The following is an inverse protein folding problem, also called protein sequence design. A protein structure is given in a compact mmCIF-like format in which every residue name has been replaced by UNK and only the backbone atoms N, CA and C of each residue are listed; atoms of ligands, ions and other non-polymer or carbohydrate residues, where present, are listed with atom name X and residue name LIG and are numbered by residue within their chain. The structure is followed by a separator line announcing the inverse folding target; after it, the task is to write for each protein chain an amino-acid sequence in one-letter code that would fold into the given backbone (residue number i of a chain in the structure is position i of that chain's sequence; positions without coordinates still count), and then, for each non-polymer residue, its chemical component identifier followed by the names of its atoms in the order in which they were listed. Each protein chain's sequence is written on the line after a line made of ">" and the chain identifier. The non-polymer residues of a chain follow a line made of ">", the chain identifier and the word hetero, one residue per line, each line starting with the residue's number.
data_IF_735486265771
#
_entry.id   IF_735486265771
#
_cell.length_a   1.000
_cell.length_b   1.000
_cell.length_c   1.000
_cell.angle_alpha   90.00
_cell.angle_beta   90.00
_cell.angle_gamma   90.00
#
_symmetry.space_group_name_H-M   'P 1'
#
loop_
_entity.id
_entity.type
_entity.pdbx_description
1 polymer ?
#
# COMPACT_ATOMS: atom_id res chain seq x y z
N UNK A 1 24.18 10.66 -16.68
CA UNK A 1 23.71 9.82 -14.98
C UNK A 1 23.41 10.50 -14.22
N UNK A 2 22.09 10.68 -13.70
CA UNK A 2 21.82 11.22 -12.69
C UNK A 2 22.22 10.86 -11.12
N UNK A 3 23.26 12.04 -10.35
CA UNK A 3 23.67 11.99 -9.23
C UNK A 3 22.11 12.39 -8.29
N UNK A 4 22.38 11.67 -7.06
CA UNK A 4 21.16 12.12 -6.13
C UNK A 4 21.33 12.19 -5.29
N UNK A 5 21.12 13.20 -4.29
CA UNK A 5 21.67 14.06 -2.83
C UNK A 5 20.82 13.52 -2.08
N UNK A 6 20.80 12.97 -0.74
CA UNK A 6 20.46 12.73 0.40
C UNK A 6 19.40 13.46 1.08
N UNK A 7 18.25 13.39 1.23
CA UNK A 7 17.41 14.50 2.01
C UNK A 7 17.31 13.92 3.69
N UNK A 8 17.49 14.95 4.31
CA UNK A 8 17.24 14.93 5.59
C UNK A 8 16.05 15.24 6.63
N UNK A 9 16.10 13.90 7.01
CA UNK A 9 14.65 14.23 7.72
C UNK A 9 13.71 15.06 8.08
N UNK A 10 14.55 16.16 8.69
CA UNK A 10 13.78 17.19 9.31
C UNK A 10 13.14 17.86 8.08
N UNK A 11 14.04 17.85 6.64
CA UNK A 11 13.36 18.56 5.80
C UNK A 11 12.41 18.03 4.56
N UNK A 12 12.82 16.29 4.80
CA UNK A 12 11.39 15.77 4.73
C UNK A 12 10.20 16.18 5.26
N UNK A 13 10.19 16.00 6.75
CA UNK A 13 9.05 16.25 7.50
C UNK A 13 8.48 17.37 7.30
N UNK A 14 9.21 18.98 7.26
CA UNK A 14 8.88 19.97 6.90
C UNK A 14 8.13 20.10 6.05
N UNK A 15 8.35 19.47 4.48
CA UNK A 15 7.86 19.51 3.10
C UNK A 15 6.51 19.00 3.09
N UNK A 16 6.22 18.44 4.67
CA UNK A 16 4.88 17.43 4.52
C UNK A 16 4.14 18.13 6.10
N UNK A 17 4.06 19.37 6.42
CA UNK A 17 3.40 19.60 7.80
C UNK A 17 2.05 19.93 7.62
N UNK A 18 1.63 20.17 6.87
CA UNK A 18 -0.06 20.61 6.29
C UNK A 18 -0.47 19.07 6.63
N UNK A 19 -0.08 18.26 6.37
CA UNK A 19 -0.34 16.92 5.90
C UNK A 19 -0.09 16.09 7.75
N UNK A 20 1.17 16.20 8.43
CA UNK A 20 1.17 16.44 9.54
C UNK A 20 0.33 16.61 10.28
N UNK A 21 -0.09 17.51 10.37
CA UNK A 21 -1.10 18.57 11.27
C UNK A 21 -2.36 17.98 10.83
N UNK A 22 -2.93 17.24 9.47
CA UNK A 22 -4.35 16.26 10.11
C UNK A 22 -4.14 15.32 10.50
N UNK A 23 -2.31 14.50 10.21
CA UNK A 23 -2.48 12.87 10.77
C UNK A 23 -2.22 13.41 12.76
N UNK A 24 -2.23 14.85 13.13
CA UNK A 24 -2.28 14.93 14.45
C UNK A 24 -3.29 15.48 14.84
N UNK A 25 -4.27 15.68 14.30
CA UNK A 25 -5.83 16.34 14.29
C UNK A 25 -6.74 14.79 14.54
N UNK A 26 -6.53 13.55 13.28
CA UNK A 26 -6.74 12.17 13.82
C UNK A 26 -6.36 11.65 14.61
N UNK A 27 -5.21 11.70 15.02
CA UNK A 27 -4.28 11.10 16.03
C UNK A 27 -5.61 11.46 17.77
N UNK A 28 -6.16 12.74 17.82
CA UNK A 28 -6.90 13.23 19.09
C UNK A 28 -5.40 13.85 19.68
N UNK A 29 -4.24 14.25 19.25
CA UNK A 29 -3.48 14.48 20.56
C UNK A 29 -3.11 15.86 20.62
N UNK A 30 -3.30 16.47 21.37
CA UNK A 30 -3.75 17.94 22.11
C UNK A 30 -2.50 18.01 22.52
N UNK A 31 -1.50 17.53 23.05
CA UNK A 31 -0.23 18.46 23.27
C UNK A 31 0.76 17.88 21.84
N UNK A 32 1.97 18.90 21.93
CA UNK A 32 3.00 18.87 20.79
C UNK A 32 3.92 17.94 21.44
N UNK A 33 4.43 17.71 22.29
CA UNK A 33 5.19 17.12 23.06
C UNK A 33 5.20 15.79 22.47
N UNK A 34 4.22 15.07 23.08
CA UNK A 34 3.28 14.10 23.19
C UNK A 34 3.36 13.64 21.41
N UNK A 35 2.75 14.38 20.76
CA UNK A 35 2.41 14.23 19.51
C UNK A 35 3.72 13.82 18.91
N UNK A 36 4.79 14.39 18.84
CA UNK A 36 6.28 14.67 18.83
C UNK A 36 7.21 13.14 19.05
N UNK A 37 6.78 12.98 20.49
CA UNK A 37 7.12 11.73 21.15
C UNK A 37 6.66 10.43 20.86
N UNK A 38 5.49 10.70 20.22
CA UNK A 38 4.33 9.18 20.20
C UNK A 38 4.54 8.84 18.88
N UNK A 39 4.33 10.03 17.67
CA UNK A 39 3.87 9.67 16.33
C UNK A 39 4.58 10.25 15.56
N UNK A 40 5.15 11.57 15.68
CA UNK A 40 6.23 12.12 14.77
C UNK A 40 7.21 10.87 15.10
N UNK A 41 7.73 10.92 15.56
CA UNK A 41 9.28 10.16 16.05
C UNK A 41 9.30 8.66 15.17
N UNK A 42 8.08 8.06 14.53
CA UNK A 42 7.92 6.80 14.11
C UNK A 42 8.12 7.33 12.34
N UNK A 43 7.58 8.90 12.00
CA UNK A 43 7.53 9.16 10.79
C UNK A 43 9.32 9.90 10.71
N UNK A 44 9.70 10.35 11.50
CA UNK A 44 11.63 10.52 11.74
C UNK A 44 12.14 9.48 11.14
N UNK A 45 11.85 8.61 12.03
CA UNK A 45 12.70 6.89 11.79
C UNK A 45 12.08 6.44 10.63
N UNK A 46 10.98 7.22 9.77
CA UNK A 46 10.67 6.52 8.16
C UNK A 46 11.60 7.30 7.01
N UNK A 47 11.28 8.82 7.40
CA UNK A 47 12.41 9.78 6.65
C UNK A 47 13.81 9.33 6.73
N UNK A 48 14.46 8.71 7.69
CA UNK A 48 15.82 8.72 8.18
C UNK A 48 15.90 7.12 7.03
N UNK A 49 14.81 6.24 7.51
CA UNK A 49 15.09 4.81 6.44
C UNK A 49 14.74 5.18 4.91
N UNK A 50 14.21 5.98 4.29
CA UNK A 50 14.20 6.34 2.95
C UNK A 50 15.11 7.48 2.23
N UNK A 51 15.40 8.43 3.26
CA UNK A 51 15.87 9.92 2.57
C UNK A 51 14.98 10.30 1.66
N UNK A 52 15.73 10.49 0.56
CA UNK A 52 15.25 10.71 -0.84
C UNK A 52 14.99 9.91 -1.65
N UNK A 53 14.92 8.79 -1.27
CA UNK A 53 14.25 7.37 -2.24
C UNK A 53 13.30 7.54 -2.58
N UNK A 54 12.85 7.12 -4.14
CA UNK A 54 11.48 7.30 -5.00
C UNK A 54 11.20 6.03 -4.22
N UNK A 55 9.35 5.89 -4.12
CA UNK A 55 8.74 4.41 -4.38
C UNK A 55 8.50 3.62 -5.01
N UNK A 56 8.18 3.75 -6.38
CA UNK A 56 8.18 3.32 -7.25
C UNK A 56 8.36 4.00 -9.12
N UNK A 57 8.75 3.18 -10.32
CA UNK A 57 9.05 4.17 -11.55
C UNK A 57 7.63 4.82 -11.97
N UNK A 58 6.44 4.31 -11.12
CA UNK A 58 4.74 4.51 -11.88
C UNK A 58 4.06 5.72 -10.63
N UNK A 59 4.71 5.35 -9.39
CA UNK A 59 4.11 5.74 -8.57
C UNK A 59 5.02 6.58 -7.32
N UNK A 60 4.53 8.22 -6.90
CA UNK A 60 5.81 8.40 -6.35
C UNK A 60 7.56 8.17 -6.47
N UNK A 61 7.56 8.87 -8.12
CA UNK A 61 8.88 8.40 -8.81
C UNK A 61 9.82 9.59 -8.58
N UNK A 62 9.41 10.72 -7.86
CA UNK A 62 10.37 12.31 -7.53
C UNK A 62 11.01 11.62 -6.20
N UNK A 63 12.19 12.55 -6.47
CA UNK A 63 13.21 12.47 -5.26
C UNK A 63 12.53 12.66 -3.50
N UNK A 64 12.64 11.96 -2.46
CA UNK A 64 11.88 11.44 -0.88
C UNK A 64 10.64 11.08 -1.39
N UNK A 65 10.19 10.69 -2.67
CA UNK A 65 8.56 10.27 -2.97
C UNK A 65 8.25 8.98 -2.38
N UNK A 66 8.92 8.32 -1.31
CA UNK A 66 8.96 7.18 -0.53
C UNK A 66 8.50 7.06 0.54
N UNK A 67 8.87 8.47 0.87
CA UNK A 67 8.55 9.09 2.15
C UNK A 67 7.07 9.87 2.41
N UNK A 68 6.45 10.66 0.88
CA UNK A 68 5.15 11.24 0.65
C UNK A 68 4.18 10.42 0.77
N UNK A 69 4.43 8.75 0.17
CA UNK A 69 4.07 7.98 -0.13
C UNK A 69 3.64 7.43 1.15
N UNK A 70 4.49 7.77 2.35
CA UNK A 70 4.00 6.90 3.88
C UNK A 70 3.36 8.21 4.64
N UNK A 71 4.00 9.24 4.51
CA UNK A 71 2.95 10.53 5.17
C UNK A 71 1.39 10.35 4.86
N UNK A 72 1.04 10.37 3.41
CA UNK A 72 -0.19 9.89 2.77
C UNK A 72 -0.61 8.98 3.36
N UNK A 73 -0.14 7.84 3.25
CA UNK A 73 -0.60 6.13 3.68
C UNK A 73 -1.18 7.00 4.95
N UNK A 74 0.08 7.27 6.00
CA UNK A 74 -0.65 7.32 7.53
C UNK A 74 -1.60 8.61 7.25
N UNK A 75 -1.84 9.45 6.63
CA UNK A 75 -3.23 10.57 6.59
C UNK A 75 -4.32 9.40 6.38
N UNK A 76 -4.36 9.10 5.00
CA UNK A 76 -5.33 8.16 4.70
C UNK A 76 -5.94 7.19 5.55
N UNK A 77 -5.83 6.34 6.31
CA UNK A 77 -5.66 5.44 7.26
C UNK A 77 -5.99 6.23 8.48
N UNK A 78 -5.32 6.81 9.07
CA UNK A 78 -5.81 8.12 10.02
C UNK A 78 -7.18 8.56 10.04
N UNK A 79 -7.26 9.31 8.73
CA UNK A 79 -9.14 10.12 8.05
C UNK A 79 -9.65 8.38 7.70
N UNK A 80 -9.69 7.38 7.82
CA UNK A 80 -10.70 6.39 7.34
C UNK A 80 -11.15 5.91 8.86
N UNK A 81 -10.28 5.57 9.52
CA UNK A 81 -10.28 5.39 11.34
C UNK A 81 -11.56 5.86 11.81
N UNK A 82 -11.62 7.42 11.84
CA UNK A 82 -12.83 7.61 11.86
C UNK A 82 -14.38 7.69 12.06
N UNK A 83 -14.52 6.61 10.88
CA UNK A 83 -15.89 5.89 10.83
C UNK A 83 -15.62 4.31 11.36
N UNK A 84 -14.47 3.94 11.65
CA UNK A 84 -14.42 2.75 12.52
C UNK A 84 -14.97 2.26 13.98
N UNK A 85 -15.07 1.47 13.85
CA UNK A 85 -15.05 0.96 15.69
C UNK A 85 -14.53 -0.08 16.12
N UNK A 86 -13.13 -0.15 16.41
CA UNK A 86 -12.46 -1.11 16.69
C UNK A 86 -12.60 -2.10 18.14
N UNK A 87 -12.41 -3.33 18.35
CA UNK A 87 -12.58 -3.92 19.42
C UNK A 87 -13.95 -3.97 19.54
N UNK A 88 -14.77 -3.92 18.37
CA UNK A 88 -16.97 -3.81 18.81
C UNK A 88 -17.43 -4.65 19.38
N UNK A 89 -17.08 -6.26 19.38
CA UNK A 89 -17.47 -7.29 19.71
C UNK A 89 -16.66 -7.33 21.24
N UNK A 90 -15.73 -6.50 21.74
CA UNK A 90 -15.09 -6.22 23.53
C UNK A 90 -16.54 -5.86 24.02
N UNK A 91 -16.17 -6.20 25.23
CA UNK A 91 -16.54 -5.21 26.45
C UNK A 91 -16.17 -3.76 26.47
N UNK A 92 -17.54 -2.85 26.71
CA UNK A 92 -16.48 -0.92 26.68
C UNK A 92 -16.08 -1.16 27.64
N UNK A 93 -15.42 -1.55 29.06
CA UNK A 93 -14.07 -1.27 29.57
C UNK A 93 -12.77 -1.91 28.77
N UNK A 94 -13.03 -3.08 28.06
CA UNK A 94 -12.16 -3.56 27.68
C UNK A 94 -11.92 -2.86 25.91
N UNK A 95 -12.67 -2.28 25.19
CA UNK A 95 -12.88 -1.22 24.26
C UNK A 95 -12.08 -0.42 24.77
N UNK A 96 -12.59 0.47 26.05
CA UNK A 96 -11.36 1.73 26.40
C UNK A 96 -9.86 1.59 26.40
N UNK A 97 -9.71 0.52 26.77
CA UNK A 97 -8.22 0.02 26.78
C UNK A 97 -7.35 -0.52 24.98
N UNK A 98 -8.17 -0.93 24.24
CA UNK A 98 -7.76 -1.54 23.09
C UNK A 98 -7.78 -0.27 21.95
N UNK A 99 -9.04 0.42 22.37
CA UNK A 99 -9.54 1.16 20.54
C UNK A 99 -8.40 2.57 20.82
N UNK A 100 -7.65 3.16 21.61
CA UNK A 100 -6.40 4.05 21.58
C UNK A 100 -5.46 3.72 20.97
N UNK A 101 -5.39 1.58 21.13
CA UNK A 101 -4.19 0.97 20.86
C UNK A 101 -3.96 0.42 19.33
N UNK A 102 -5.14 0.42 19.05
CA UNK A 102 -5.57 0.10 17.74
C UNK A 102 -5.81 1.30 16.81
N UNK A 103 -6.05 2.29 17.08
CA UNK A 103 -5.42 3.65 16.59
C UNK A 103 -4.63 3.93 16.22
N UNK A 104 -3.05 3.79 17.01
CA UNK A 104 -2.09 4.16 16.81
C UNK A 104 -1.46 2.66 16.42
N UNK A 105 -1.72 1.81 16.54
CA UNK A 105 -1.17 0.09 15.86
C UNK A 105 -2.00 0.82 13.89
N UNK A 106 -2.92 1.25 13.87
CA UNK A 106 -3.03 1.52 12.48
C UNK A 106 -2.23 2.30 11.55
N UNK A 107 -2.10 3.21 12.44
CA UNK A 107 -0.84 4.37 12.25
C UNK A 107 0.32 4.03 12.27
N UNK A 108 1.18 2.67 12.91
CA UNK A 108 2.18 2.04 12.84
C UNK A 108 1.87 1.02 11.22
N UNK A 109 1.42 0.65 11.26
CA UNK A 109 0.93 -0.34 10.09
C UNK A 109 1.11 0.33 8.88
N UNK A 110 0.38 1.81 8.33
CA UNK A 110 0.69 2.90 7.70
C UNK A 110 1.97 2.95 6.79
N UNK A 111 2.51 3.62 8.30
CA UNK A 111 3.56 3.75 8.32
C UNK A 111 4.65 3.03 7.38
N UNK A 112 4.09 1.86 8.24
CA UNK A 112 5.27 0.83 7.81
C UNK A 112 4.77 -0.27 6.45
N UNK A 113 3.81 0.00 5.85
CA UNK A 113 3.50 -0.45 4.69
C UNK A 113 4.18 -0.81 3.50
N UNK A 114 4.93 -0.13 3.32
CA UNK A 114 5.55 0.15 2.00
C UNK A 114 7.45 0.24 2.44
N UNK A 115 7.94 -0.10 3.18
CA UNK A 115 9.16 0.15 3.48
C UNK A 115 10.49 -0.34 2.92
N UNK A 116 9.60 -1.42 2.05
CA UNK A 116 10.32 -2.54 1.32
C UNK A 116 10.21 -2.48 -0.33
N UNK A 117 9.82 -1.29 -0.48
CA UNK A 117 8.78 -1.21 -2.33
C UNK A 117 10.45 -0.53 -2.71
N UNK A 118 10.43 0.40 -2.45
CA UNK A 118 12.01 1.06 -2.92
C UNK A 118 13.11 0.22 -3.91
N UNK A 119 13.05 -1.15 -2.88
CA UNK A 119 14.64 -2.17 -3.16
C UNK A 119 14.04 -3.36 -4.18
N UNK A 120 12.52 -3.07 -3.87
CA UNK A 120 11.98 -4.29 -5.38
C UNK A 120 12.08 -3.32 -6.44
N UNK A 121 12.03 -2.30 -6.75
CA UNK A 121 12.07 -1.82 -8.29
C UNK A 121 13.45 -1.23 -8.51
N UNK A 122 13.82 -0.61 -7.69
CA UNK A 122 15.26 -0.03 -7.79
C UNK A 122 16.38 -0.56 -7.11
N UNK A 123 17.99 -0.48 -7.78
CA UNK A 123 19.06 -0.63 -7.07
C UNK A 123 19.90 0.75 -6.48
N UNK A 124 20.39 0.63 -5.33
CA UNK A 124 20.97 2.11 -4.81
C UNK A 124 22.67 1.94 -4.51
N UNK A 125 23.45 2.52 -5.42
CA UNK A 125 25.02 2.47 -5.42
C UNK A 125 25.47 3.86 -4.62
N UNK A 126 26.13 3.76 -3.46
CA UNK A 126 26.59 4.85 -3.18
C UNK A 126 27.75 5.43 -3.85
N UNK A 127 28.00 6.53 -4.09
CA UNK A 127 29.17 7.05 -4.79
C UNK A 127 30.24 6.81 -4.50
N UNK A 128 30.66 7.14 -3.61
CA UNK A 128 32.65 7.47 -3.34
C UNK A 128 33.10 6.10 -3.27
N UNK A 129 32.52 4.78 -3.09
CA UNK A 129 32.82 3.27 -3.05
C UNK A 129 31.89 2.20 -3.59
N UNK A 130 30.93 2.24 -4.90
CA UNK A 130 30.34 1.64 -5.25
C UNK A 130 28.79 1.12 -5.35
N UNK A 131 29.13 1.09 -3.85
CA UNK A 131 28.76 -0.77 -2.85
C UNK A 131 26.72 -0.05 -3.09
N UNK A 132 26.52 -1.72 -3.03
CA UNK A 132 25.11 -1.72 -3.22
C UNK A 132 24.15 -1.15 -1.66
N UNK A 133 23.27 -0.84 -1.42
CA UNK A 133 22.10 -0.99 -0.56
C UNK A 133 21.71 -2.00 -0.50
N UNK A 134 21.43 -2.47 1.09
CA UNK A 134 20.91 -4.02 1.32
C UNK A 134 20.20 -3.80 2.33
N UNK A 135 18.71 -3.57 2.39
CA UNK A 135 18.52 -2.82 3.73
C UNK A 135 18.66 -3.78 4.78
N UNK A 136 18.18 -4.82 4.94
CA UNK A 136 18.66 -6.18 5.57
C UNK A 136 20.09 -6.06 5.95
N UNK A 137 20.92 -5.63 5.51
CA UNK A 137 22.38 -5.57 5.91
C UNK A 137 22.64 -4.14 6.14
N UNK A 138 22.05 -3.36 6.22
CA UNK A 138 22.72 -1.51 6.03
C UNK A 138 21.58 -0.86 7.10
N UNK A 139 20.67 -1.56 7.58
CA UNK A 139 19.37 -0.84 7.84
C UNK A 139 19.28 0.84 6.87
N UNK A 140 18.96 1.52 7.59
CA UNK A 140 18.34 2.59 7.21
C UNK A 140 19.15 3.23 6.16
N UNK A 141 18.65 3.84 5.21
CA UNK A 141 19.26 4.88 3.70
C UNK A 141 19.92 5.70 4.50
N UNK A 142 19.55 6.39 4.77
CA UNK A 142 19.72 7.96 4.86
C UNK A 142 21.44 7.66 6.19
N UNK A 143 21.23 6.85 7.21
CA UNK A 143 22.40 6.10 7.83
C UNK A 143 23.74 5.54 7.35
N UNK A 144 23.73 4.26 6.18
CA UNK A 144 24.18 4.19 5.37
C UNK A 144 24.83 4.66 5.02
N UNK A 145 23.92 6.13 3.93
CA UNK A 145 24.92 6.68 3.08
C UNK A 145 25.33 7.94 3.32
N UNK A 146 24.87 8.35 4.76
CA UNK A 146 25.60 9.77 5.55
C UNK A 146 25.24 10.77 4.62
N UNK A 147 26.25 11.73 4.25
CA UNK A 147 26.62 13.17 3.71
C UNK A 147 26.83 12.37 2.06
N UNK A 148 27.04 11.72 1.59
CA UNK A 148 26.86 11.55 0.33
C UNK A 148 26.30 11.49 -0.80
N UNK A 149 26.16 11.12 -2.02
CA UNK A 149 25.42 10.96 -3.32
C UNK A 149 25.14 9.65 -3.38
N UNK A 150 24.13 9.20 -4.41
CA UNK A 150 24.04 7.84 -5.10
C UNK A 150 23.34 8.10 -6.11
N UNK A 151 24.03 6.86 -6.54
CA UNK A 151 22.90 6.41 -8.08
C UNK A 151 21.67 5.49 -7.92
N UNK A 152 20.67 5.78 -8.68
CA UNK A 152 19.41 4.70 -8.56
C UNK A 152 19.92 4.56 -10.15
N UNK A 153 19.87 2.52 -10.38
CA UNK A 153 19.46 2.06 -11.39
C UNK A 153 17.84 1.34 -11.29
N UNK A 154 16.83 1.05 -12.14
CA UNK A 154 15.93 0.96 -12.12
C UNK A 154 15.79 -0.67 -12.24
N UNK A 155 15.56 -1.73 -11.78
CA UNK A 155 15.76 -3.11 -12.30
C UNK A 155 14.60 -3.32 -13.17
N UNK A 156 14.66 -4.05 -14.46
CA UNK A 156 13.97 -5.02 -15.55
C UNK A 156 12.76 -5.28 -15.18
N UNK A 157 12.60 -6.17 -14.06
CA UNK A 157 11.49 -6.62 -13.65
C UNK A 157 11.47 -6.77 -11.87
N UNK A 158 10.57 -5.79 -11.23
CA UNK A 158 10.52 -6.09 -10.01
C UNK A 158 11.15 -7.19 -9.35
N UNK A 159 11.27 -7.20 -8.02
CA UNK A 159 11.60 -8.03 -7.05
C UNK A 159 9.95 -8.77 -6.82
N UNK A 160 9.99 -9.77 -6.28
CA UNK A 160 8.09 -10.48 -5.45
C UNK A 160 7.96 -9.55 -4.02
N UNK A 161 7.11 -9.30 -4.17
CA UNK A 161 6.79 -8.59 -2.76
C UNK A 161 6.88 -9.65 -0.98
N UNK A 162 7.56 -9.63 -0.49
CA UNK A 162 8.11 -10.40 0.22
C UNK A 162 7.43 -9.78 1.89
N UNK A 163 6.02 -10.09 2.54
CA UNK A 163 5.78 -9.60 3.41
C UNK A 163 6.97 -9.89 4.71
N UNK A 164 7.25 -10.68 5.15
CA UNK A 164 7.78 -11.09 6.01
C UNK A 164 9.54 -10.17 5.98
N UNK A 165 10.06 -9.65 4.77
CA UNK A 165 10.92 -8.53 4.58
C UNK A 165 10.19 -7.47 5.10
N UNK A 166 9.25 -7.13 4.78
CA UNK A 166 8.65 -5.67 4.95
C UNK A 166 8.22 -5.41 6.60
N UNK A 167 7.78 -6.58 7.54
CA UNK A 167 7.59 -6.99 8.31
C UNK A 167 9.34 -7.04 9.52
N UNK A 168 10.27 -7.52 9.03
CA UNK A 168 11.52 -7.62 9.92
C UNK A 168 11.64 -5.67 9.73
N UNK A 169 12.04 -5.43 8.25
CA UNK A 169 12.28 -3.42 8.36
C UNK A 169 11.58 -2.93 8.95
N UNK A 170 10.19 -3.24 9.41
CA UNK A 170 9.40 -2.40 10.34
C UNK A 170 9.77 -2.40 11.93
N UNK A 171 9.92 -3.46 11.74
CA UNK A 171 11.02 -3.87 13.39
C UNK A 171 11.96 -2.96 13.84
N UNK A 172 12.69 -2.64 12.74
CA UNK A 172 13.49 -1.65 12.91
C UNK A 172 13.40 -0.54 13.30
N UNK A 173 12.38 -0.03 12.42
CA UNK A 173 11.44 1.54 12.78
C UNK A 173 11.05 1.26 13.97
N UNK A 174 10.15 0.02 14.07
CA UNK A 174 9.08 0.40 15.80
C UNK A 174 10.00 0.63 16.69
N UNK A 175 10.90 -0.83 16.79
CA UNK A 175 11.73 -1.05 18.23
C UNK A 175 10.59 -1.81 19.13
N UNK A 176 11.55 -2.65 20.05
CA UNK A 176 11.40 -3.33 20.87
C UNK A 176 9.98 -2.79 21.70
N UNK A 177 10.47 -1.72 22.58
CA UNK A 177 9.78 -1.07 23.60
C UNK A 177 8.40 -0.61 23.42
N UNK A 178 8.37 -0.34 21.98
CA UNK A 178 6.70 0.21 21.24
C UNK A 178 6.27 -1.02 20.90
N UNK A 179 6.86 -2.05 20.61
CA UNK A 179 6.02 -3.24 20.18
C UNK A 179 5.53 -3.70 21.76
N UNK A 180 6.24 -3.67 22.66
CA UNK A 180 5.73 -4.83 23.61
C UNK A 180 4.66 -3.75 24.74
N UNK A 181 4.67 -2.58 24.31
CA UNK A 181 3.44 -1.74 24.89
C UNK A 181 2.15 -2.34 24.29
N UNK A 182 1.93 -3.33 23.30
CA UNK A 182 0.25 -3.61 22.79
C UNK A 182 0.09 -4.81 23.60
N UNK A 183 -1.32 -4.66 23.62
CA UNK A 183 -2.10 -5.85 23.56
C UNK A 183 -2.08 -7.04 22.87
N UNK A 184 -1.58 -8.04 23.56
CA UNK A 184 -1.29 -9.21 22.07
C UNK A 184 -2.32 -9.25 21.36
N UNK A 185 -3.71 -9.19 21.11
CA UNK A 185 -4.43 -9.04 19.80
C UNK A 185 -4.07 -7.58 19.11
N UNK A 186 -3.89 -6.97 19.48
CA UNK A 186 -3.45 -5.58 18.62
C UNK A 186 -2.48 -5.63 18.23
N UNK A 187 -1.03 -6.43 18.81
CA UNK A 187 0.06 -6.60 18.15
C UNK A 187 -0.21 -7.48 17.00
N UNK A 188 -0.73 -8.09 17.23
CA UNK A 188 -1.14 -9.94 16.03
C UNK A 188 -1.62 -8.97 14.77
N UNK A 189 -2.84 -7.57 15.04
CA UNK A 189 -3.06 -7.20 14.18
C UNK A 189 -2.57 -6.33 13.58
N UNK A 190 -1.34 -5.75 14.17
CA UNK A 190 -0.80 -4.72 13.46
C UNK A 190 0.24 -5.68 12.57
N UNK A 191 0.99 -6.53 12.90
CA UNK A 191 1.65 -7.11 12.29
C UNK A 191 0.94 -8.19 10.82
N UNK A 192 -0.19 -8.09 11.45
CA UNK A 192 -0.98 -9.00 10.23
C UNK A 192 -1.04 -7.97 9.07
N UNK A 193 -1.36 -7.19 9.49
CA UNK A 193 -1.53 -5.45 8.12
C UNK A 193 -0.44 -4.82 7.82
N UNK A 194 0.68 -4.89 8.38
CA UNK A 194 1.60 -4.33 8.03
C UNK A 194 2.11 -5.20 6.30
N UNK A 195 1.88 -4.15 5.09
CA UNK A 195 2.24 -4.39 3.95
C UNK A 195 1.05 -5.40 3.60
N UNK A 196 0.07 -4.97 3.64
CA UNK A 196 -1.46 -5.53 3.24
C UNK A 196 -1.74 -5.99 2.03
N UNK A 197 -1.80 -7.64 1.79
CA UNK A 197 -2.57 -8.17 0.82
C UNK A 197 -3.82 -7.52 0.09
N UNK A 198 -3.51 -6.96 -1.34
CA UNK A 198 -4.96 -6.84 -1.64
C UNK A 198 -5.99 -7.16 -1.74
N UNK A 199 -6.36 -9.03 -1.91
CA UNK A 199 -7.07 -9.52 -2.09
C UNK A 199 -6.93 -10.55 -1.01
N UNK A 200 -7.17 -9.93 0.46
CA UNK A 200 -6.66 -11.04 1.70
C UNK A 200 -7.33 -12.15 1.25
N UNK A 201 -7.42 -13.61 1.95
CA UNK A 201 -7.70 -14.76 1.62
C UNK A 201 -8.29 -15.04 3.40
N UNK A 202 -9.31 -15.66 3.55
CA UNK A 202 -10.16 -15.75 4.81
C UNK A 202 -10.62 -14.55 5.50
N UNK A 203 -10.49 -14.49 6.84
CA UNK A 203 -10.92 -13.58 7.54
C UNK A 203 -9.94 -12.35 7.47
N UNK A 204 -10.24 -11.05 7.25
CA UNK A 204 -9.45 -9.67 7.20
C UNK A 204 -9.96 -9.13 8.41
N UNK A 205 -8.85 -8.43 9.16
CA UNK A 205 -9.14 -7.98 10.48
C UNK A 205 -9.46 -6.65 9.81
N UNK A 206 -9.92 -5.66 11.01
CA UNK A 206 -10.96 -4.24 10.66
C UNK A 206 -9.41 -3.44 10.65
N UNK A 207 -8.02 -3.82 11.21
CA UNK A 207 -6.98 -2.79 11.06
C UNK A 207 -6.51 -3.04 9.65
N UNK A 208 -6.23 -4.37 9.32
CA UNK A 208 -6.26 -4.75 7.80
C UNK A 208 -6.84 -4.02 6.79
N UNK A 209 -8.04 -4.20 6.81
CA UNK A 209 -9.01 -3.57 6.08
C UNK A 209 -8.72 -2.01 5.92
N UNK A 210 -8.66 -1.28 6.75
CA UNK A 210 -8.43 0.22 7.01
C UNK A 210 -7.04 0.27 6.05
N UNK A 211 -5.65 -0.14 6.18
CA UNK A 211 -4.93 0.07 5.76
C UNK A 211 -4.57 -0.40 4.46
N UNK A 212 -5.10 -1.59 3.64
CA UNK A 212 -5.57 -1.95 2.84
C UNK A 212 -6.23 -0.57 1.83
N UNK A 213 -7.16 -0.27 2.34
CA UNK A 213 -7.87 1.34 2.08
C UNK A 213 -7.06 2.13 1.68
N UNK A 214 -6.48 2.78 2.57
CA UNK A 214 -5.52 3.80 2.90
C UNK A 214 -4.28 3.18 1.02
N UNK A 215 -3.59 2.89 1.71
CA UNK A 215 -2.65 1.89 0.49
C UNK A 215 -3.32 2.47 -1.45
N UNK A 216 -4.34 1.53 -0.94
CA UNK A 216 -5.46 1.88 -2.41
C UNK A 216 -5.64 3.34 -2.47
N UNK A 217 -6.34 4.16 -1.32
CA UNK A 217 -6.20 5.42 -2.02
C UNK A 217 -5.19 6.30 -2.09
N UNK A 218 -3.99 6.14 -1.54
CA UNK A 218 -2.61 6.68 -2.03
C UNK A 218 -2.46 6.47 -3.16
N UNK A 219 -2.28 5.30 -3.90
CA UNK A 219 -2.57 4.54 -4.75
C UNK A 219 -2.93 5.03 -6.37
N UNK A 220 -4.28 5.42 -5.72
CA UNK A 220 -5.55 5.49 -6.99
C UNK A 220 -5.21 7.27 -6.57
N UNK A 221 -4.92 7.78 -6.02
CA UNK A 221 -4.85 9.39 -5.91
C UNK A 221 -3.38 9.78 -7.04
N UNK A 222 -2.30 9.42 -7.03
CA UNK A 222 -1.20 9.61 -7.10
C UNK A 222 -1.36 9.12 -9.00
N UNK A 223 -2.33 8.17 -9.11
CA UNK A 223 -2.23 7.87 -10.53
C UNK A 223 -3.21 8.86 -11.22
N UNK A 224 -4.25 9.61 -10.50
CA UNK A 224 -5.20 10.17 -10.93
C UNK A 224 -4.57 11.75 -11.04
N UNK A 225 -3.57 12.04 -10.34
CA UNK A 225 -2.32 13.04 -10.67
C UNK A 225 -1.99 13.06 -11.80
N UNK A 226 -1.35 12.14 -11.70
CA UNK A 226 -0.05 11.91 -12.42
C UNK A 226 -0.99 12.21 -14.27
N UNK A 227 -2.41 11.43 -14.40
CA UNK A 227 -3.13 11.24 -15.65
C UNK A 227 -3.65 12.63 -15.61
N UNK A 228 -3.90 13.62 -14.93
CA UNK A 228 -4.02 14.93 -14.60
C UNK A 228 -3.11 16.21 -15.20
N UNK A 229 -1.82 15.08 -14.84
CA UNK A 229 -0.68 16.14 -15.27
C UNK A 229 -0.04 16.28 -16.61
N UNK A 230 -1.29 16.82 -17.53
CA UNK A 230 -0.95 17.59 -18.81
C UNK A 230 0.35 18.47 -18.85
N UNK A 231 1.10 17.68 -20.08
CA UNK A 231 2.39 18.51 -20.41
C UNK A 231 1.86 19.44 -20.80
N UNK A 232 2.34 20.47 -20.78
CA UNK A 232 2.61 22.51 -21.05
C UNK A 232 2.23 21.84 -22.38
N UNK A 233 1.03 22.65 -23.18
CA UNK A 233 0.62 22.60 -24.38
C UNK A 233 1.63 23.42 -25.18
N UNK A 234 2.36 23.03 -26.05
CA UNK A 234 3.86 23.69 -27.10
C UNK A 234 3.43 23.89 -28.20
N UNK A 235 1.46 23.87 -28.43
CA UNK A 235 1.02 24.67 -29.78
C UNK A 235 0.92 25.93 -29.34
N UNK A 236 2.39 26.43 -30.85
CA UNK A 236 2.39 28.12 -30.54
C UNK A 236 0.77 29.03 -30.80
N UNK A 237 0.27 29.58 -29.93
CA UNK A 237 -1.21 30.36 -29.77
C UNK A 237 -1.27 30.75 -31.64
N UNK A 238 -2.31 30.59 -31.84
CA UNK A 238 -3.00 30.87 -33.65
C UNK A 238 -2.68 32.67 -33.27
N UNK A 239 -1.91 33.10 -34.28
CA UNK A 239 -1.98 34.48 -34.29
C UNK A 239 -3.29 35.17 -34.67
N UNK A 240 -3.77 36.59 -33.57
CA UNK A 240 -5.01 37.14 -33.98
C UNK A 240 -5.37 37.06 -35.62
N UNK A 241 -4.23 37.84 -36.22
CA UNK A 241 -4.36 37.67 -37.57
C UNK A 241 -4.84 35.99 -38.58
N UNK A 242 -4.79 35.08 -38.07
CA UNK A 242 -5.02 33.60 -38.45
C UNK A 242 -6.37 33.52 -37.51
N UNK A 243 -6.96 33.46 -36.56
CA UNK A 243 -7.85 33.70 -35.94
C UNK A 243 -8.95 34.87 -36.87
N UNK A 244 -8.12 35.67 -37.09
CA UNK A 244 -9.73 37.08 -37.86
C UNK A 244 -9.84 36.39 -39.50
N UNK A 245 -8.66 35.37 -39.88
CA UNK A 245 -8.85 34.96 -41.06
C UNK A 245 -10.26 34.01 -40.96
N UNK A 246 -9.98 32.65 -40.57
CA UNK A 246 -11.04 31.42 -39.85
C UNK A 246 -12.75 32.61 -39.99
N UNK A 247 -12.71 33.16 -38.80
CA UNK A 247 -13.66 33.58 -38.67
C UNK A 247 -14.10 34.57 -39.75
N UNK A 248 -13.59 34.59 -40.77
CA UNK A 248 -14.20 35.35 -42.02
C UNK A 248 -14.73 34.64 -43.30
N UNK A 249 -14.11 33.49 -43.02
CA UNK A 249 -14.25 32.07 -44.08
C UNK A 249 -15.58 31.27 -43.59
N UNK A 250 -15.29 31.11 -42.11
CA UNK A 250 -16.41 30.03 -41.35
C UNK A 250 -17.84 30.72 -40.98
N UNK A 251 -18.40 31.27 -42.33
CA UNK A 251 -19.63 32.46 -41.84
C UNK A 251 -20.79 30.88 -42.48
N UNK A 252 -20.46 29.77 -41.79
CA UNK A 252 -22.26 29.09 -41.78
C UNK A 252 -22.82 29.00 -40.66
N UNK A 253 -24.21 29.46 -41.76
CA UNK A 253 -25.32 29.39 -40.66
C UNK A 253 -25.94 28.82 -38.92
N UNK A 254 -25.99 29.41 -38.13
CA UNK A 254 -26.31 28.96 -36.85
C UNK A 254 -27.58 28.66 -37.05
N UNK A 255 -28.07 27.24 -36.13
CA UNK A 255 -29.41 27.05 -35.85
C UNK A 255 -29.95 27.94 -34.96
N UNK A 256 -31.09 27.99 -34.56
CA UNK A 256 -31.47 28.99 -33.68
C UNK A 256 -31.77 28.67 -32.07
N UNK A 257 -30.68 29.43 -31.33
CA UNK A 257 -30.71 28.91 -29.89
C UNK A 257 -31.71 29.34 -29.23
N UNK A 258 -32.81 29.02 -28.00
CA UNK A 258 -33.45 28.91 -27.33
C UNK A 258 -33.45 30.26 -26.71
N UNK A 259 -34.49 30.87 -25.62
CA UNK A 259 -33.67 32.25 -24.81
C UNK A 259 -34.28 31.83 -23.65
N UNK A 260 -33.28 31.30 -22.84
CA UNK A 260 -33.66 31.65 -21.08
C UNK A 260 -33.39 32.46 -20.72
N UNK A 261 -33.59 33.22 -19.45
CA UNK A 261 -33.38 34.78 -18.98
C UNK A 261 -32.23 34.77 -18.03
N UNK A 262 -32.20 36.49 -18.20
CA UNK A 262 -30.37 36.99 -16.95
C UNK A 262 -31.48 37.63 -15.97
N UNK A 263 -30.70 37.01 -14.67
CA UNK A 263 -30.84 37.64 -13.35
C UNK A 263 -30.62 36.75 -12.16
N UNK A 264 -30.04 37.64 -11.26
CA UNK A 264 -28.86 38.52 -10.68
C UNK A 264 -28.19 38.33 -9.89
N UNK A 265 -26.79 38.76 -9.40
CA UNK A 265 -25.85 38.52 -8.32
C UNK A 265 -26.45 39.84 -7.31
N UNK A 266 -26.54 39.29 -6.11
CA UNK A 266 -26.65 40.36 -4.70
C UNK A 266 -24.87 40.10 -4.35
N UNK A 267 -24.65 41.26 -3.88
CA UNK A 267 -23.52 41.85 -3.54
C UNK A 267 -23.38 42.55 -1.71
N UNK A 268 -22.55 42.31 -1.26
CA UNK A 268 -21.94 42.79 -0.04
C UNK A 268 -23.04 42.64 1.19
N UNK A 269 -23.17 43.09 2.93
CA UNK A 269 -23.20 42.92 4.04
C UNK A 269 -22.16 43.00 5.03
N UNK A 270 -22.27 44.03 5.38
CA UNK A 270 -20.98 44.17 6.47
C UNK A 270 -21.40 44.83 7.74
N UNK A 271 -21.19 43.29 8.93
CA UNK A 271 -21.27 43.89 10.74
C UNK A 271 -20.37 43.24 11.47
N UNK A 272 -19.98 43.51 12.47
CA UNK A 272 -18.65 43.87 13.55
C UNK A 272 -19.18 42.59 14.37
N UNK A 273 -18.70 42.64 15.64
CA UNK A 273 -18.31 41.49 16.38
C UNK A 273 -18.87 41.61 17.49
N UNK A 274 -18.66 40.57 18.34
CA UNK A 274 -19.37 40.14 19.88
C UNK A 274 -18.61 40.10 20.86
N UNK A 275 -18.28 40.44 21.73
CA UNK A 275 -17.15 40.20 23.03
C UNK A 275 -17.63 41.02 24.19
N UNK A 276 -16.96 40.65 25.38
CA UNK A 276 -16.40 39.25 25.95
C UNK A 276 -17.42 38.76 27.34
N UNK A 277 -17.12 37.05 27.58
CA UNK A 277 -16.91 36.93 28.85
C UNK A 277 -15.68 35.71 29.47
N UNK A 278 -14.92 36.24 30.88
CA UNK A 278 -14.12 35.23 31.16
C UNK A 278 -14.85 34.84 32.49
N UNK A 279 -13.93 34.36 33.80
CA UNK A 279 -14.45 34.80 34.97
C UNK A 279 -12.55 34.11 35.54
N UNK A 280 -11.76 34.82 36.41
CA UNK A 280 -10.70 34.20 36.79
C UNK A 280 -10.67 34.09 38.38
N UNK A 281 -9.65 33.23 38.76
CA UNK A 281 -8.81 33.26 40.03
C UNK A 281 -10.19 32.47 41.28
N UNK A 282 -9.47 31.58 42.40
CA UNK A 282 -8.51 31.67 42.85
C UNK A 282 -8.67 30.43 44.15
N UNK A 283 -7.56 29.72 44.79
CA UNK A 283 -6.72 30.41 45.04
C UNK A 283 -5.13 28.70 45.46
N UNK A 284 -4.24 28.84 46.01
CA UNK A 284 -3.29 27.77 46.69
C UNK A 284 -3.84 26.89 47.62
N UNK A 285 -3.49 25.57 47.61
CA UNK A 285 -2.27 25.76 48.58
C UNK A 285 -1.31 24.01 48.15
N UNK A 286 -0.28 24.72 48.32
CA UNK A 286 0.86 23.06 48.53
C UNK A 286 1.39 23.61 49.83
N UNK A 287 2.46 22.53 50.66
CA UNK A 287 3.09 21.02 49.68
C UNK A 287 3.08 19.84 50.86
N UNK A 288 3.97 19.02 49.95
CA UNK A 288 4.67 17.87 50.83
C UNK A 288 5.09 16.90 50.13
N UNK A 289 6.69 17.35 50.52
CA UNK A 289 7.76 16.14 50.03
C UNK A 289 7.79 15.58 51.42
N UNK A 290 8.65 14.27 51.33
CA UNK A 290 10.11 14.03 52.15
C UNK A 290 11.15 13.43 51.23
N UNK A 291 12.07 13.76 51.40
CA UNK A 291 13.38 13.63 50.78
C UNK A 291 13.93 11.83 51.44
N UNK A 292 14.47 11.25 50.87
CA UNK A 292 15.68 9.94 50.97
C UNK A 292 16.47 9.49 50.36
N UNK A 293 18.00 10.23 51.18
CA UNK A 293 19.40 9.85 50.64
C UNK A 293 19.64 8.56 51.09
N UNK A 294 20.72 8.38 49.99
CA UNK A 294 21.61 7.14 50.64
C UNK A 294 22.99 7.05 49.84
N UNK A 295 23.89 6.75 49.80
CA UNK A 295 25.07 6.55 49.33
C UNK A 295 25.88 5.33 49.26
N UNK A 296 26.17 5.46 47.56
CA UNK A 296 28.06 4.91 47.47
C UNK A 296 28.34 3.21 48.09
N UNK A 297 29.36 2.95 46.96
CA UNK A 297 30.16 2.20 47.07
C UNK A 297 29.21 0.39 46.77
N UNK A 298 30.46 -0.51 46.39
CA UNK A 298 31.79 -0.25 45.76
C UNK A 298 32.03 -1.23 44.92
N UNK A 299 33.29 -1.25 44.79
CA UNK A 299 33.85 -2.59 43.48
C UNK A 299 33.65 -3.83 43.60
N UNK A 300 33.03 -4.67 42.29
CA UNK A 300 33.64 -5.65 42.13
C UNK A 300 34.22 -6.38 40.89
N UNK A 301 35.26 -6.45 40.34
CA UNK A 301 35.31 -7.13 38.94
C UNK A 301 35.19 -8.56 38.53
N UNK A 302 34.32 -8.80 37.72
CA UNK A 302 33.90 -10.36 37.64
C UNK A 302 33.85 -10.45 36.25
N UNK A 303 34.38 -11.11 35.08
CA UNK A 303 34.63 -11.96 33.98
C UNK A 303 33.57 -12.82 33.57
N UNK A 304 32.63 -12.75 32.69
CA UNK A 304 32.42 -14.09 31.85
C UNK A 304 32.12 -13.49 30.30
N UNK A 305 32.67 -14.76 30.23
CA UNK A 305 32.91 -14.86 28.22
C UNK A 305 31.68 -16.12 27.71
N UNK A 306 30.97 -15.61 27.91
CA UNK A 306 29.69 -16.19 26.80
C UNK A 306 29.98 -16.26 25.30
N UNK A 307 30.36 -17.42 24.37
CA UNK A 307 30.19 -17.26 22.99
C UNK A 307 29.08 -17.13 22.85
N UNK A 308 29.07 -16.73 21.05
CA UNK A 308 28.12 -16.44 20.31
C UNK A 308 27.89 -17.74 19.42
N UNK A 309 27.10 -18.99 19.41
CA UNK A 309 27.31 -19.91 18.18
C UNK A 309 26.66 -19.46 17.27
N UNK A 310 27.72 -19.43 16.31
CA UNK A 310 27.43 -18.58 14.32
C UNK A 310 27.08 -20.35 13.64
N UNK A 311 25.63 -20.27 13.44
CA UNK A 311 25.16 -21.16 12.95
C UNK A 311 25.08 -20.86 11.47
N UNK A 312 26.57 -21.30 10.69
CA UNK A 312 26.84 -20.99 9.50
C UNK A 312 26.16 -22.12 7.88
N UNK A 313 25.32 -21.62 7.33
CA UNK A 313 24.33 -22.41 6.08
C UNK A 313 24.86 -21.72 5.22
N UNK A 314 25.85 -23.17 4.86
CA UNK A 314 26.12 -23.03 3.10
C UNK A 314 24.69 -23.52 2.09
N UNK A 315 24.86 -22.41 1.05
CA UNK A 315 23.35 -22.58 0.46
C UNK A 315 23.85 -23.04 -1.16
N UNK A 316 25.08 -22.56 -1.93
CA UNK A 316 25.39 -22.38 -3.11
C UNK A 316 24.81 -23.69 -3.70
N UNK A 317 23.19 -23.93 -4.28
CA UNK A 317 23.16 -24.44 -5.39
C UNK A 317 21.72 -23.82 -6.04
N UNK A 318 21.52 -22.79 -6.83
CA UNK A 318 20.53 -22.31 -7.39
C UNK A 318 19.93 -23.49 -8.74
N UNK A 319 18.74 -23.74 -8.32
CA UNK A 319 17.47 -24.08 -9.24
C UNK A 319 17.53 -23.37 -10.66
N UNK A 320 18.29 -23.99 -11.12
CA UNK A 320 18.21 -23.28 -13.09
C UNK A 320 16.70 -23.32 -13.50
N UNK A 321 15.76 -22.18 -13.75
CA UNK A 321 14.81 -22.13 -13.95
C UNK A 321 14.63 -21.89 -15.86
N UNK A 322 13.89 -22.66 -16.57
CA UNK A 322 13.60 -22.42 -17.60
C UNK A 322 12.41 -21.44 -17.87
N UNK A 323 12.79 -20.71 -19.64
CA UNK A 323 11.95 -19.72 -19.71
C UNK A 323 10.40 -20.20 -19.86
N UNK A 324 9.33 -19.49 -19.92
CA UNK A 324 7.90 -19.86 -19.61
C UNK A 324 7.68 -19.60 -21.56
N UNK A 325 7.11 -20.82 -22.21
CA UNK A 325 6.27 -20.56 -23.46
C UNK A 325 5.06 -19.56 -23.50
N UNK A 326 4.52 -19.38 -24.58
CA UNK A 326 3.76 -18.41 -24.70
C UNK A 326 1.73 -19.21 -23.84
N UNK A 327 1.23 -18.21 -23.56
CA UNK A 327 0.01 -18.72 -22.59
C UNK A 327 -0.99 -19.21 -23.68
N UNK A 328 -1.58 -20.24 -23.62
CA UNK A 328 -2.56 -20.94 -24.60
C UNK A 328 -3.84 -20.25 -24.40
N UNK A 329 -4.29 -19.56 -23.27
CA UNK A 329 -5.28 -19.20 -22.74
C UNK A 329 -5.66 -17.74 -22.80
N UNK A 330 -4.51 -17.01 -23.22
CA UNK A 330 -4.82 -15.48 -23.40
C UNK A 330 -5.49 -15.21 -25.14
N UNK A 331 -5.90 -16.14 -25.96
CA UNK A 331 -6.21 -16.12 -27.12
C UNK A 331 -7.42 -16.54 -26.69
N UNK A 332 -7.64 -16.89 -26.08
CA UNK A 332 -9.45 -17.47 -25.86
C UNK A 332 -10.28 -16.74 -24.88
N UNK A 333 -9.66 -16.42 -23.34
CA UNK A 333 -10.06 -15.65 -22.42
C UNK A 333 -10.23 -14.28 -22.95
N UNK A 334 -10.16 -13.74 -24.28
CA UNK A 334 -10.30 -12.84 -24.84
C UNK A 334 -9.57 -11.53 -23.75
N UNK A 335 -10.21 -10.31 -23.55
CA UNK A 335 -9.91 -9.39 -22.77
C UNK A 335 -9.79 -9.22 -21.20
N UNK A 336 -10.65 -10.78 -21.09
CA UNK A 336 -10.64 -11.05 -19.33
C UNK A 336 -10.17 -11.64 -18.69
N UNK A 337 -8.82 -11.30 -17.92
CA UNK A 337 -8.06 -11.17 -16.81
C UNK A 337 -8.35 -12.51 -15.92
N UNK A 338 -9.92 -12.45 -15.68
CA UNK A 338 -10.56 -13.16 -15.09
C UNK A 338 -10.24 -14.85 -15.06
N UNK A 339 -11.31 -14.59 -16.52
CA UNK A 339 -11.05 -15.63 -17.10
C UNK A 339 -9.62 -17.14 -17.91
N UNK A 340 -8.84 -15.54 -18.12
CA UNK A 340 -7.39 -16.56 -18.19
C UNK A 340 -6.87 -17.01 -17.21
N UNK A 341 -6.77 -16.45 -15.83
CA UNK A 341 -5.99 -17.00 -14.98
C UNK A 341 -6.81 -17.75 -14.15
N UNK A 342 -8.50 -18.15 -14.23
CA UNK A 342 -9.73 -19.15 -13.86
C UNK A 342 -8.73 -20.41 -14.64
N UNK A 343 -9.32 -20.21 -15.52
CA UNK A 343 -8.73 -21.56 -16.66
C UNK A 343 -7.25 -22.09 -16.69
N UNK A 344 -5.78 -21.27 -16.66
CA UNK A 344 -4.43 -21.48 -15.87
C UNK A 344 -4.89 -21.78 -14.53
N UNK A 345 -5.35 -21.83 -13.47
CA UNK A 345 -5.38 -22.09 -12.21
C UNK A 345 -6.12 -23.62 -12.75
N UNK A 346 -7.09 -23.59 -12.72
CA UNK A 346 -7.81 -25.18 -12.90
C UNK A 346 -7.23 -25.92 -13.95
N UNK A 347 -6.47 -25.58 -15.14
CA UNK A 347 -5.50 -26.83 -16.02
C UNK A 347 -4.78 -27.24 -14.78
N UNK A 348 -3.79 -26.37 -14.39
CA UNK A 348 -2.55 -26.53 -13.25
C UNK A 348 -3.25 -27.39 -12.00
N UNK A 349 -4.59 -27.27 -11.27
CA UNK A 349 -5.04 -28.18 -10.74
C UNK A 349 -5.06 -29.41 -11.13
N UNK A 350 -6.10 -29.40 -12.03
CA UNK A 350 -6.00 -30.82 -12.83
C UNK A 350 -4.78 -31.36 -13.38
N UNK A 351 -3.94 -31.10 -13.94
CA UNK A 351 -3.05 -31.82 -14.07
C UNK A 351 -2.17 -32.19 -12.65
N UNK A 352 -2.49 -31.41 -11.63
CA UNK A 352 -1.61 -31.89 -10.34
C UNK A 352 -2.89 -32.68 -9.38
N UNK A 353 -4.25 -32.95 -9.87
CA UNK A 353 -4.97 -33.99 -9.66
C UNK A 353 -5.38 -33.52 -8.52
N UNK A 354 -5.66 -32.32 -8.13
CA UNK A 354 -6.19 -31.34 -6.71
C UNK A 354 -7.36 -31.26 -7.39
N UNK A 355 -7.88 -31.17 -8.31
CA UNK A 355 -9.87 -30.83 -8.79
C UNK A 355 -9.86 -32.20 -9.90
N UNK A 356 -11.08 -32.95 -9.30
CA UNK A 356 -11.41 -33.78 -10.15
C UNK A 356 -12.64 -32.73 -11.50
N UNK A 357 -11.71 -32.97 -12.46
CA UNK A 357 -12.57 -32.50 -13.83
C UNK A 357 -12.44 -34.07 -14.41
N UNK A 358 -13.64 -33.86 -15.52
CA UNK A 358 -13.53 -35.15 -15.93
C UNK A 358 -14.47 -34.85 -17.24
N UNK A 359 -14.61 -35.85 -18.13
CA UNK A 359 -15.11 -35.74 -19.45
C UNK A 359 -16.41 -36.24 -19.33
N UNK A 360 -17.40 -35.78 -20.07
CA UNK A 360 -18.88 -36.27 -19.91
C UNK A 360 -19.37 -35.88 -21.33
N UNK A 361 -19.71 -36.64 -22.27
CA UNK A 361 -20.01 -36.32 -23.63
C UNK A 361 -18.80 -35.80 -24.35
N UNK A 362 -17.55 -35.99 -24.32
CA UNK A 362 -16.51 -35.66 -24.61
C UNK A 362 -15.93 -34.31 -23.90
N UNK A 363 -17.02 -33.71 -23.79
CA UNK A 363 -16.99 -32.15 -22.86
C UNK A 363 -16.47 -32.54 -21.64
N UNK A 364 -15.23 -31.73 -21.14
CA UNK A 364 -14.89 -31.02 -20.15
C UNK A 364 -15.94 -30.57 -18.96
N UNK A 365 -16.34 -31.41 -17.93
CA UNK A 365 -17.43 -31.21 -16.61
C UNK A 365 -16.37 -30.43 -15.83
N UNK A 366 -16.66 -29.84 -14.79
CA UNK A 366 -16.62 -28.99 -13.87
C UNK A 366 -17.44 -28.71 -12.76
N UNK A 367 -17.35 -28.81 -11.65
CA UNK A 367 -18.39 -29.18 -10.42
C UNK A 367 -18.60 -27.67 -10.24
N UNK A 368 -19.63 -27.53 -10.06
CA UNK A 368 -20.25 -25.80 -8.86
C UNK A 368 -19.25 -26.30 -7.62
N UNK A 369 -19.68 -27.23 -7.00
CA UNK A 369 -18.55 -26.99 -5.65
C UNK A 369 -16.92 -26.26 -5.86
N UNK A 370 -16.45 -27.12 -6.61
CA UNK A 370 -14.94 -26.53 -6.75
C UNK A 370 -14.82 -25.30 -7.40
N UNK A 371 -15.60 -24.31 -7.71
CA UNK A 371 -15.33 -23.21 -7.59
C UNK A 371 -14.98 -22.36 -7.07
N UNK A 372 -15.65 -22.92 -5.62
CA UNK A 372 -15.18 -22.35 -4.78
C UNK A 372 -13.79 -21.88 -3.84
N UNK A 373 -12.89 -23.02 -4.39
CA UNK A 373 -11.25 -22.85 -4.29
C UNK A 373 -10.64 -21.50 -5.12
N UNK A 374 -11.52 -21.40 -6.33
CA UNK A 374 -10.58 -20.33 -7.02
C UNK A 374 -11.29 -19.06 -6.82
N UNK A 375 -12.33 -18.90 -5.64
CA UNK A 375 -12.82 -17.24 -4.90
C UNK A 375 -13.84 -16.82 -5.94
N UNK A 376 -14.25 -17.75 -6.91
CA UNK A 376 -15.26 -16.82 -8.00
C UNK A 376 -17.11 -17.46 -7.54
N UNK A 377 -17.84 -16.66 -7.44
CA UNK A 377 -19.18 -17.09 -7.29
C UNK A 377 -19.79 -17.68 -8.51
N UNK A 378 -20.36 -18.81 -8.37
CA UNK A 378 -20.71 -19.59 -9.35
C UNK A 378 -21.45 -18.89 -10.51
N UNK A 379 -22.50 -17.98 -10.46
CA UNK A 379 -22.90 -17.44 -11.17
C UNK A 379 -22.39 -16.70 -11.55
N UNK A 380 -21.40 -15.65 -11.53
CA UNK A 380 -20.61 -14.62 -12.08
C UNK A 380 -19.85 -15.59 -12.98
N UNK A 381 -19.39 -16.78 -12.75
CA UNK A 381 -18.59 -17.75 -13.65
C UNK A 381 -19.19 -18.39 -14.64
N UNK A 382 -20.50 -18.36 -14.58
CA UNK A 382 -21.79 -19.11 -15.91
C UNK A 382 -22.06 -17.72 -16.21
N UNK A 383 -22.01 -16.53 -15.80
CA UNK A 383 -22.63 -15.20 -17.03
C UNK A 383 -21.15 -15.27 -17.82
N UNK A 384 -20.15 -15.27 -17.25
CA UNK A 384 -18.91 -14.62 -17.98
C UNK A 384 -18.54 -15.98 -18.95
N UNK A 385 -18.49 -17.50 -18.81
CA UNK A 385 -19.00 -18.11 -19.45
C UNK A 385 -20.06 -18.39 -21.00
N UNK A 386 -20.77 -17.83 -20.65
CA UNK A 386 -21.84 -17.70 -21.49
C UNK A 386 -21.42 -16.42 -22.38
N UNK A 387 -20.60 -15.40 -21.54
CA UNK A 387 -20.76 -13.92 -22.57
C UNK A 387 -19.42 -14.32 -23.65
N UNK A 388 -18.57 -15.29 -22.96
CA UNK A 388 -17.32 -15.28 -23.93
C UNK A 388 -17.29 -16.68 -24.74
N UNK A 389 -18.68 -17.41 -24.95
CA UNK A 389 -19.26 -17.99 -25.21
C UNK A 389 -18.58 -19.79 -24.98
N UNK A 390 -18.01 -19.82 -24.02
CA UNK A 390 -16.90 -21.14 -23.47
C UNK A 390 -17.92 -21.76 -22.68
N UNK A 391 -19.08 -21.42 -22.02
CA UNK A 391 -20.37 -22.59 -22.18
C UNK A 391 -20.74 -23.35 -22.68
N UNK A 392 -20.93 -24.86 -22.61
CA UNK A 392 -22.03 -25.56 -23.46
C UNK A 392 -23.29 -25.82 -22.89
N UNK A 393 -23.13 -26.65 -21.80
CA UNK A 393 -24.25 -26.74 -21.09
C UNK A 393 -24.02 -26.93 -19.33
N UNK A 394 -24.93 -26.62 -19.18
CA UNK A 394 -25.27 -26.70 -17.37
C UNK A 394 -26.01 -28.43 -17.08
N UNK A 395 -25.75 -28.87 -16.13
CA UNK A 395 -26.44 -30.37 -15.87
C UNK A 395 -26.14 -30.57 -13.97
N UNK A 396 -27.33 -29.96 -13.63
CA UNK A 396 -27.20 -30.15 -11.96
C UNK A 396 -26.09 -29.43 -11.56
N UNK A 397 -25.68 -30.08 -10.90
CA UNK A 397 -23.94 -29.23 -10.15
C UNK A 397 -22.84 -29.50 -10.97
N UNK A 398 -22.64 -29.61 -12.21
CA UNK A 398 -21.83 -29.62 -12.87
C UNK A 398 -21.72 -28.24 -14.30
N UNK A 399 -20.86 -27.98 -14.42
CA UNK A 399 -20.91 -26.83 -15.74
C UNK A 399 -20.00 -27.75 -16.71
N UNK A 400 -20.31 -27.79 -18.25
CA UNK A 400 -19.71 -28.38 -19.35
C UNK A 400 -19.21 -27.11 -19.85
N UNK A 401 -17.75 -27.65 -20.38
CA UNK A 401 -17.02 -26.29 -21.48
C UNK A 401 -17.07 -26.77 -22.73
N UNK A 402 -17.26 -25.80 -23.76
CA UNK A 402 -16.55 -26.26 -25.25
C UNK A 402 -15.22 -26.62 -25.45
N UNK A 403 -15.09 -27.33 -26.72
CA UNK A 403 -14.05 -28.54 -26.72
C UNK A 403 -12.70 -27.36 -26.69
N UNK A 404 -12.81 -26.13 -27.37
CA UNK A 404 -11.80 -25.41 -27.26
C UNK A 404 -11.30 -24.98 -25.91
N UNK A 405 -11.79 -24.79 -25.06
CA UNK A 405 -11.27 -24.76 -23.43
C UNK A 405 -10.77 -25.84 -22.96
N UNK A 406 -11.67 -26.67 -22.91
CA UNK A 406 -11.71 -28.48 -22.53
C UNK A 406 -10.77 -28.79 -22.56
N UNK A 407 -10.08 -29.21 -24.41
CA UNK A 407 -8.92 -29.83 -24.49
C UNK A 407 -7.40 -28.97 -24.02
N UNK A 408 -7.07 -27.70 -23.58
CA UNK A 408 -6.75 -26.77 -22.98
C UNK A 408 -6.36 -27.43 -21.32
N UNK A 409 -7.49 -27.82 -20.63
CA UNK A 409 -7.64 -27.66 -19.77
C UNK A 409 -7.12 -29.48 -19.19
N UNK A 410 -7.65 -30.39 -20.21
CA UNK A 410 -7.50 -31.34 -19.71
C UNK A 410 -7.48 -31.90 -21.14
N UNK A 411 -6.41 -32.38 -22.03
CA UNK A 411 -6.27 -32.87 -23.18
C UNK A 411 -6.67 -34.26 -23.12
N UNK A 412 -7.33 -34.48 -24.51
CA UNK A 412 -8.61 -35.63 -25.05
C UNK A 412 -7.27 -36.79 -25.02
N UNK A 413 -7.26 -37.80 -24.40
CA UNK A 413 -6.62 -39.02 -24.79
C UNK A 413 -6.31 -39.11 -25.98
N UNK A 414 -5.53 -39.32 -26.73
CA UNK A 414 -5.32 -40.23 -28.03
C UNK A 414 -5.35 -41.73 -27.63
N UNK A 415 -6.59 -42.10 -28.27
CA UNK A 415 -6.60 -43.75 -28.54
C UNK A 415 -5.32 -44.28 -29.50
N UNK A 416 -4.62 -45.11 -29.26
CA UNK A 416 -4.06 -45.40 -30.55
C UNK A 416 -4.52 -45.48 -31.88
N UNK A 417 -4.77 -45.22 -32.88
CA UNK A 417 -5.17 -45.84 -34.15
C UNK A 417 -5.00 -47.15 -34.13
N UNK A 418 -5.53 -48.24 -34.88
CA UNK A 418 -5.50 -49.09 -35.01
C UNK A 418 -6.13 -49.97 -36.38
#
# INVERSE_FOLDING_TARGET
>A
MTDHHHLTPAALLASHDSRLALVRQYANESDDGDFRTKWLSVLDRCAAWFSSMPLRPTEHAEPGGAFRATVEAAYFAMRLSGAQKFAADQTSERRRKLEPQYLYALFLAACCSRLDEPCRHFQFHRMRDGAEWVPAAHGAFGAWLGDDTYRVTRREAPLPSERMRTALLAREILGTERLGAFDSQVLTDLFGAINPDPRPAGLETLLHKVVRQAIETVTQFELKARRAAFAPDTTPAPSAQALAVDAITGASTPPAQARTETAPVPETGTATPVEVEQPETTTEADPSSPAGLHQAGSDASAQHRASPNAVQLDGARSLRKEAPAEDPFKAIAGTSNLMREFFKALSQDAAAGKTKVTRVEGKVAISKRSLGNYGIASETLIENLRKFKHLYKIVGQDILLVNEVGDLILPASQAPEA
#
